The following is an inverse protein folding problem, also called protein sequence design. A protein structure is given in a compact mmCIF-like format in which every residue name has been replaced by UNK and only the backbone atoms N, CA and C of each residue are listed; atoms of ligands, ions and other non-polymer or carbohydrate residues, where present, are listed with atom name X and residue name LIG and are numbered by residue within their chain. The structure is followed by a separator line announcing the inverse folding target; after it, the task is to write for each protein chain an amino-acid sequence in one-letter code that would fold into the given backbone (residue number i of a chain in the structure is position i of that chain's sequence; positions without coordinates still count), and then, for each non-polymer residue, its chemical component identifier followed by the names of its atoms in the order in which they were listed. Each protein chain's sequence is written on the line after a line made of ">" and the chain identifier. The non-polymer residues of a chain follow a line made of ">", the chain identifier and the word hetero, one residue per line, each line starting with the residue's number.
data_IF_017279241137
#
_entry.id   IF_017279241137
#
_cell.length_a   1.000
_cell.length_b   1.000
_cell.length_c   1.000
_cell.angle_alpha   90.00
_cell.angle_beta   90.00
_cell.angle_gamma   90.00
#
_symmetry.space_group_name_H-M   'P 1'
#
loop_
_entity.id
_entity.type
_entity.pdbx_description
1 polymer ?
#
# COMPACT_ATOMS: atom_id res chain seq x y z
N UNK A 1 19.84 -16.37 -3.36
CA UNK A 1 19.92 -15.35 -3.12
C UNK A 1 18.38 -14.58 -2.60
N UNK A 2 17.98 -13.89 -2.24
CA UNK A 2 17.10 -13.18 -1.20
C UNK A 2 16.68 -12.46 -2.57
N UNK A 3 15.26 -12.32 -3.11
CA UNK A 3 14.50 -10.67 -3.53
C UNK A 3 14.89 -9.85 -2.79
N UNK A 4 15.53 -8.97 -3.22
CA UNK A 4 16.18 -8.03 -2.07
C UNK A 4 15.05 -6.93 -2.01
N UNK A 5 14.32 -6.52 -3.57
CA UNK A 5 13.52 -5.39 -3.45
C UNK A 5 11.73 -6.44 -2.83
N UNK A 6 11.70 -7.12 -2.71
CA UNK A 6 10.36 -8.06 -2.24
C UNK A 6 10.42 -8.37 -0.41
N UNK A 7 11.92 -8.42 -0.24
CA UNK A 7 12.27 -8.19 1.42
C UNK A 7 12.12 -7.17 1.80
N UNK A 8 12.06 -6.35 1.50
CA UNK A 8 12.29 -4.95 1.93
C UNK A 8 10.92 -4.42 1.81
N UNK A 9 10.02 -5.17 1.48
CA UNK A 9 7.84 -4.87 1.47
C UNK A 9 7.36 -5.37 2.51
N UNK A 10 7.84 -6.02 3.54
CA UNK A 10 7.01 -6.80 4.00
C UNK A 10 7.15 -6.67 6.08
N UNK A 11 7.78 -5.30 6.24
CA UNK A 11 8.30 -5.06 7.64
C UNK A 11 6.84 -4.04 8.24
N UNK A 12 6.43 -4.55 9.59
CA UNK A 12 6.02 -3.94 10.39
C UNK A 12 4.39 -3.50 10.50
N UNK A 13 3.62 -4.28 11.13
CA UNK A 13 2.32 -3.84 12.10
C UNK A 13 2.77 -3.15 13.78
N UNK A 14 2.06 -2.47 14.44
CA UNK A 14 1.81 -2.54 15.17
C UNK A 14 1.58 -1.15 15.90
N UNK A 15 0.79 -0.47 16.91
CA UNK A 15 0.65 0.53 17.80
C UNK A 15 -0.27 1.53 17.44
N UNK A 16 -1.41 1.74 17.68
CA UNK A 16 -2.79 2.88 18.23
C UNK A 16 -2.26 4.04 18.58
N UNK A 17 -3.19 5.10 17.79
CA UNK A 17 -3.97 6.03 18.69
C UNK A 17 -5.43 6.40 17.58
N UNK A 18 -6.01 6.15 18.47
CA UNK A 18 -7.82 6.42 17.99
C UNK A 18 -8.70 7.73 18.27
N UNK A 19 -9.17 8.27 17.16
CA UNK A 19 -9.93 9.04 17.22
C UNK A 19 -10.74 8.99 15.79
N UNK A 20 -12.22 8.21 15.63
CA UNK A 20 -12.75 8.29 14.58
C UNK A 20 -13.43 9.15 14.78
N UNK A 21 -13.90 10.43 14.01
CA UNK A 21 -14.72 11.14 13.90
C UNK A 21 -16.30 10.89 13.05
N UNK A 22 -16.33 9.86 12.60
CA UNK A 22 -17.52 9.53 11.88
C UNK A 22 -18.32 8.05 12.68
N UNK A 23 -19.63 8.18 12.09
CA UNK A 23 -20.06 6.98 12.90
C UNK A 23 -19.87 5.58 12.50
N UNK A 24 -19.86 4.32 12.54
CA UNK A 24 -18.91 2.99 12.31
C UNK A 24 -19.79 2.30 11.43
N UNK A 25 -21.04 2.87 10.91
CA UNK A 25 -22.02 2.73 9.96
C UNK A 25 -21.50 2.97 9.00
N UNK A 26 -21.00 4.47 8.68
CA UNK A 26 -20.88 5.43 7.74
C UNK A 26 -19.24 5.08 7.17
N UNK A 27 -18.64 4.56 8.25
CA UNK A 27 -16.92 4.34 8.03
C UNK A 27 -17.22 2.81 7.22
N UNK A 28 -18.03 2.05 7.53
CA UNK A 28 -18.52 0.45 7.00
C UNK A 28 -18.95 0.85 5.70
N UNK A 29 -19.85 1.44 5.59
CA UNK A 29 -20.52 1.87 4.19
C UNK A 29 -19.38 2.15 3.01
N UNK A 30 -18.74 3.30 3.65
CA UNK A 30 -17.96 3.71 2.50
C UNK A 30 -16.71 3.16 2.66
N UNK A 31 -16.07 2.07 3.17
CA UNK A 31 -15.50 1.25 3.48
C UNK A 31 -15.73 -0.41 2.44
N UNK A 32 -16.58 -0.21 2.14
CA UNK A 32 -17.59 -1.32 1.54
C UNK A 32 -17.62 -0.60 -0.08
N UNK A 33 -18.01 0.54 -0.26
CA UNK A 33 -17.26 1.03 -1.19
C UNK A 33 -15.84 1.41 -1.65
N UNK A 34 -15.28 1.61 -0.93
CA UNK A 34 -13.84 1.53 -1.50
C UNK A 34 -13.45 -0.02 -1.93
N UNK A 35 -13.49 -1.07 -0.96
CA UNK A 35 -13.28 -2.47 -1.56
C UNK A 35 -13.56 -2.93 -2.78
N UNK A 36 -14.94 -2.49 -3.29
CA UNK A 36 -16.08 -2.77 -4.00
C UNK A 36 -15.91 -2.30 -5.78
N UNK A 37 -15.26 -0.95 -6.00
CA UNK A 37 -15.26 0.17 -6.76
C UNK A 37 -13.62 0.67 -7.06
N UNK A 38 -12.62 0.72 -5.36
CA UNK A 38 -11.63 0.95 -5.52
C UNK A 38 -10.84 0.29 -5.95
N UNK A 39 -10.54 -0.59 -4.67
CA UNK A 39 -9.78 -1.60 -4.44
C UNK A 39 -9.52 -2.84 -5.58
N UNK A 40 -10.30 -3.39 -6.12
CA UNK A 40 -9.44 -4.06 -7.38
C UNK A 40 -8.80 -4.12 -8.51
N UNK A 41 -8.86 -2.61 -8.69
CA UNK A 41 -8.25 -2.10 -10.03
C UNK A 41 -7.10 -1.48 -9.17
N UNK A 42 -7.23 -1.24 -7.67
CA UNK A 42 -5.46 -1.24 -7.10
C UNK A 42 -4.99 -2.56 -7.42
N UNK A 43 -5.62 -3.49 -7.01
CA UNK A 43 -5.12 -5.05 -6.59
C UNK A 43 -4.13 -5.30 -8.00
N UNK A 44 -4.95 -5.15 -8.98
CA UNK A 44 -4.92 -5.58 -10.24
C UNK A 44 -3.79 -4.84 -11.27
N UNK A 45 -3.70 -3.63 -10.95
CA UNK A 45 -2.44 -2.33 -11.18
C UNK A 45 -1.00 -3.24 -10.49
N UNK A 46 -1.10 -3.11 -8.97
CA UNK A 46 0.16 -3.90 -7.95
C UNK A 46 0.35 -5.07 -8.47
N UNK A 47 -0.14 -6.07 -8.59
CA UNK A 47 0.01 -7.19 -9.42
C UNK A 47 0.85 -7.48 -10.45
N UNK A 48 0.20 -6.34 -11.83
CA UNK A 48 0.78 -6.09 -12.90
C UNK A 48 2.85 -5.27 -12.28
N UNK A 49 2.37 -4.72 -11.62
CA UNK A 49 3.55 -3.92 -11.35
C UNK A 49 4.41 -4.96 -10.55
N UNK A 50 4.21 -5.66 -9.65
CA UNK A 50 5.08 -7.00 -8.74
C UNK A 50 5.73 -7.21 -10.29
N UNK A 51 4.60 -8.29 -11.21
CA UNK A 51 5.58 -8.74 -12.36
C UNK A 51 6.95 -8.26 -13.23
N UNK A 52 6.36 -6.84 -13.28
CA UNK A 52 7.43 -6.33 -13.87
C UNK A 52 9.01 -5.79 -12.94
N UNK A 53 8.42 -5.26 -11.78
CA UNK A 53 9.70 -5.87 -10.91
C UNK A 53 10.34 -7.14 -10.48
N UNK A 54 9.86 -8.18 -10.60
CA UNK A 54 10.59 -9.08 -10.73
C UNK A 54 11.72 -9.57 -12.40
N UNK A 55 10.42 -9.06 -13.41
CA UNK A 55 11.43 -8.72 -14.34
C UNK A 55 12.85 -7.58 -14.52
N UNK A 56 12.84 -6.62 -13.26
CA UNK A 56 13.49 -6.05 -13.48
C UNK A 56 14.88 -6.56 -12.35
N UNK A 57 14.49 -6.64 -11.04
CA UNK A 57 15.18 -7.93 -10.57
C UNK A 57 16.12 -9.24 -11.34
N UNK A 58 15.42 -9.60 -12.64
CA UNK A 58 16.06 -10.25 -13.34
C UNK A 58 17.30 -9.37 -14.48
N UNK A 59 17.33 -8.40 -14.71
CA UNK A 59 17.58 -7.72 -15.23
C UNK A 59 18.82 -7.06 -14.58
N UNK A 60 18.47 -6.97 -13.50
CA UNK A 60 20.00 -6.09 -12.42
C UNK A 60 20.18 -7.56 -12.13
N UNK A 61 20.14 -8.37 -12.20
CA UNK A 61 21.07 -9.83 -11.68
C UNK A 61 21.32 -10.75 -12.74
N UNK A 62 21.72 -9.81 -13.96
CA UNK A 62 21.99 -10.32 -15.06
C UNK A 62 21.17 -11.37 -16.21
N UNK A 63 20.33 -11.89 -15.71
CA UNK A 63 19.37 -13.19 -15.78
C UNK A 63 18.59 -12.71 -16.86
N UNK A 64 18.57 -11.34 -17.48
CA UNK A 64 17.29 -11.16 -18.36
C UNK A 64 18.23 -9.79 -18.92
N UNK A 65 18.22 -10.03 -20.35
CA UNK A 65 18.09 -8.71 -21.27
C UNK A 65 17.40 -7.71 -21.61
N UNK A 66 16.26 -7.74 -21.45
CA UNK A 66 15.29 -6.63 -21.55
C UNK A 66 15.35 -5.49 -21.12
N UNK A 67 14.94 -4.69 -22.00
CA UNK A 67 15.35 -3.06 -21.83
C UNK A 67 14.51 -2.83 -20.23
N UNK A 68 15.33 -2.29 -19.10
CA UNK A 68 15.38 -1.90 -18.03
C UNK A 68 14.50 -0.20 -18.06
N UNK A 69 14.51 0.11 -18.89
CA UNK A 69 13.36 1.55 -19.03
C UNK A 69 12.63 1.26 -19.61
N UNK A 70 12.06 0.38 -20.32
CA UNK A 70 10.84 -0.10 -20.88
C UNK A 70 9.89 -0.63 -19.69
N UNK A 71 10.88 -1.49 -19.40
CA UNK A 71 10.00 -2.36 -18.17
C UNK A 71 9.73 -0.90 -16.99
N UNK A 72 10.41 -0.48 -16.75
CA UNK A 72 10.09 0.60 -15.72
C UNK A 72 8.61 1.73 -16.07
N UNK A 73 9.22 1.93 -17.75
CA UNK A 73 7.76 2.73 -18.08
C UNK A 73 6.74 1.79 -18.53
N UNK A 74 6.65 0.35 -18.59
CA UNK A 74 5.06 -0.12 -17.81
C UNK A 74 4.99 -0.08 -16.51
N UNK A 75 5.65 0.34 -15.37
CA UNK A 75 5.29 0.54 -14.41
C UNK A 75 4.53 1.64 -14.23
N UNK A 76 5.79 2.58 -14.75
CA UNK A 76 5.20 4.16 -14.69
C UNK A 76 3.28 4.11 -15.20
N UNK A 77 2.73 3.49 -16.54
CA UNK A 77 1.78 3.26 -17.00
C UNK A 77 0.98 2.89 -15.67
N UNK A 78 0.96 1.82 -15.04
CA UNK A 78 0.30 1.20 -14.20
C UNK A 78 0.18 1.88 -12.66
N UNK A 79 1.24 2.28 -12.50
CA UNK A 79 0.61 3.66 -11.36
C UNK A 79 0.00 4.72 -11.52
N UNK A 80 0.36 5.68 -12.69
CA UNK A 80 -0.16 6.48 -13.34
C UNK A 80 -1.94 6.41 -13.64
N UNK A 81 -2.10 4.63 -14.24
CA UNK A 81 -3.65 4.36 -13.91
C UNK A 81 -4.19 4.17 -12.78
N UNK A 82 -3.62 3.85 -11.71
CA UNK A 82 -3.66 3.60 -10.50
C UNK A 82 -4.34 5.20 -9.56
N UNK A 83 -3.34 6.16 -10.12
CA UNK A 83 -3.65 7.71 -8.97
C UNK A 83 -4.42 8.21 -9.79
N UNK A 84 -4.80 7.42 -11.28
CA UNK A 84 -5.66 8.56 -12.22
C UNK A 84 -7.24 7.56 -11.65
N UNK A 85 -7.16 6.37 -11.35
CA UNK A 85 -8.38 5.71 -10.85
C UNK A 85 -8.85 6.25 -9.35
N UNK A 86 -7.23 6.30 -8.61
CA UNK A 86 -8.01 6.61 -7.08
C UNK A 86 -8.55 8.09 -7.14
N UNK A 87 -7.85 9.24 -7.62
CA UNK A 87 -8.59 10.26 -7.93
C UNK A 87 -9.85 10.55 -8.14
N UNK A 88 -10.34 9.71 -9.43
CA UNK A 88 -11.66 10.23 -10.20
C UNK A 88 -12.57 9.25 -9.28
N UNK A 89 -12.21 8.71 -8.13
CA UNK A 89 -13.12 7.73 -6.88
C UNK A 89 -12.56 8.40 -5.87
N UNK A 90 -12.36 9.54 -5.63
CA UNK A 90 -11.79 10.35 -4.13
C UNK A 90 -13.20 10.98 -3.63
N UNK A 91 -14.04 11.39 -4.31
CA UNK A 91 -15.34 12.11 -4.48
C UNK A 91 -16.68 11.04 -3.30
N UNK A 92 -16.36 9.83 -4.11
CA UNK A 92 -17.18 8.63 -3.67
C UNK A 92 -17.09 8.31 -1.59
N UNK A 93 -15.87 8.73 -1.54
CA UNK A 93 -15.51 8.24 0.01
C UNK A 93 -15.54 9.47 1.03
N UNK A 94 -16.41 9.33 2.18
CA UNK A 94 -16.99 10.74 2.57
C UNK A 94 -16.26 10.77 3.65
N UNK A 95 -16.20 9.83 4.14
CA UNK A 95 -15.67 9.66 5.99
C UNK A 95 -14.19 9.53 5.75
N UNK A 96 -13.61 10.75 6.81
CA UNK A 96 -11.89 11.14 6.80
C UNK A 96 -10.98 9.55 7.13
N UNK A 97 -11.87 8.77 7.69
CA UNK A 97 -10.86 7.57 7.82
C UNK A 97 -10.63 6.94 6.76
N UNK A 98 -11.50 7.00 6.22
CA UNK A 98 -11.26 6.06 4.92
C UNK A 98 -10.49 6.85 3.89
N UNK A 99 -11.06 7.80 3.95
CA UNK A 99 -10.23 9.01 2.95
C UNK A 99 -8.58 9.02 3.14
N UNK A 100 -7.99 9.12 4.71
CA UNK A 100 -7.06 8.67 5.05
C UNK A 100 -6.18 7.57 4.70
N UNK A 101 -6.67 6.11 4.85
CA UNK A 101 -6.66 4.91 4.24
C UNK A 101 -6.05 5.09 2.76
N UNK A 102 -7.01 5.73 2.13
CA UNK A 102 -6.93 6.13 0.66
C UNK A 102 -5.99 6.89 0.78
N UNK A 103 -5.56 8.06 0.60
CA UNK A 103 -4.74 9.11 0.44
C UNK A 103 -3.58 8.23 1.09
N UNK A 104 -3.00 7.51 2.08
CA UNK A 104 -2.08 6.80 2.65
C UNK A 104 -1.20 5.53 1.54
N UNK A 105 -2.59 5.11 1.29
CA UNK A 105 -1.93 3.96 0.03
C UNK A 105 -1.77 4.49 -1.28
N UNK A 106 -2.73 5.73 -1.68
CA UNK A 106 -1.69 6.73 -3.00
C UNK A 106 -0.34 6.90 -2.94
N UNK A 107 0.24 7.45 -1.96
CA UNK A 107 1.53 7.88 -1.22
C UNK A 107 2.45 6.71 -1.25
N UNK A 108 1.59 5.67 -0.74
CA UNK A 108 2.82 4.40 -0.93
C UNK A 108 2.99 3.72 -2.18
N UNK A 109 2.21 3.95 -3.06
CA UNK A 109 2.44 3.72 -4.27
C UNK A 109 3.63 4.45 -5.51
N UNK A 110 3.25 6.08 -5.32
CA UNK A 110 4.09 6.95 -5.25
C UNK A 110 5.58 6.74 -5.11
N UNK A 111 5.85 6.67 -3.23
CA UNK A 111 6.81 6.41 -2.97
C UNK A 111 7.84 5.44 -3.73
N UNK A 112 7.20 4.43 -3.67
CA UNK A 112 7.55 3.03 -4.10
C UNK A 112 8.23 3.13 -5.65
N UNK A 113 7.10 3.37 -6.66
CA UNK A 113 7.84 4.23 -7.67
C UNK A 113 9.19 4.98 -7.94
N UNK A 114 9.27 5.56 -7.29
CA UNK A 114 10.15 6.69 -7.11
C UNK A 114 11.16 5.98 -6.69
N UNK A 115 11.14 5.59 -5.89
CA UNK A 115 12.46 4.47 -5.38
C UNK A 115 13.02 3.60 -6.63
N UNK A 116 12.21 2.76 -7.09
CA UNK A 116 12.33 2.04 -8.42
C UNK A 116 12.83 2.68 -9.46
N UNK A 117 12.73 3.76 -9.44
CA UNK A 117 12.90 4.60 -10.73
C UNK A 117 14.75 5.16 -10.21
N UNK A 118 14.88 5.57 -9.27
CA UNK A 118 16.18 5.71 -8.46
C UNK A 118 16.84 4.78 -8.51
N UNK A 119 16.09 3.39 -8.58
CA UNK A 119 17.24 2.38 -8.56
C UNK A 119 17.84 1.98 -9.68
N UNK A 120 16.75 2.19 -11.25
CA UNK A 120 16.95 2.10 -12.22
C UNK A 120 17.74 2.85 -13.08
N UNK A 121 17.61 4.71 -12.29
CA UNK A 121 18.27 5.40 -13.13
C UNK A 121 20.10 5.33 -12.43
N UNK A 122 20.38 4.87 -11.37
CA UNK A 122 21.48 4.11 -10.84
C UNK A 122 22.16 3.27 -11.83
N UNK A 123 21.02 1.86 -12.14
CA UNK A 123 21.51 1.21 -12.81
C UNK A 123 22.09 1.47 -14.17
N UNK A 124 21.18 2.42 -14.69
CA UNK A 124 21.91 2.54 -16.56
C UNK A 124 22.45 3.42 -16.10
N UNK A 125 23.00 4.00 -15.71
CA UNK A 125 24.24 4.76 -15.02
C UNK A 125 25.34 4.56 -15.00
N UNK A 126 25.20 3.32 -14.38
CA UNK A 126 26.48 2.52 -13.92
C UNK A 126 26.67 1.27 -14.52
N UNK A 127 25.79 0.26 -14.98
CA UNK A 127 25.85 -0.60 -15.13
C UNK A 127 25.99 -1.73 -14.22
N UNK A 128 25.77 -1.22 -13.18
CA UNK A 128 25.48 -1.97 -11.83
C UNK A 128 24.76 -1.09 -10.58
N UNK A 129 24.22 -1.63 -9.76
CA UNK A 129 24.24 -0.75 -7.96
C UNK A 129 24.87 -1.50 -7.32
N UNK A 130 26.12 -0.73 -6.74
CA UNK A 130 27.13 -0.79 -5.83
C UNK A 130 26.04 -0.65 -4.17
N UNK A 131 26.70 -1.58 -2.73
CA UNK A 131 26.45 -1.34 -1.67
C UNK A 131 26.23 0.31 -1.18
N UNK A 132 26.83 1.10 -1.74
CA UNK A 132 26.90 2.39 -1.55
C UNK A 132 26.20 3.17 -2.17
N UNK A 133 25.30 2.72 -3.14
CA UNK A 133 24.22 3.42 -3.87
C UNK A 133 22.97 2.40 -3.09
N UNK A 134 23.27 1.52 -2.84
CA UNK A 134 21.95 0.90 -2.19
C UNK A 134 22.06 1.57 -0.63
N UNK A 135 22.94 1.95 0.05
CA UNK A 135 22.79 3.04 1.25
C UNK A 135 22.21 4.47 1.17
N UNK A 136 22.67 4.78 0.23
CA UNK A 136 22.21 6.44 -0.30
C UNK A 136 20.70 5.94 -0.15
N UNK A 137 20.44 4.98 -1.49
CA UNK A 137 19.11 5.11 -1.63
C UNK A 137 17.80 4.70 0.04
N UNK A 138 18.45 3.94 0.21
CA UNK A 138 17.57 3.48 1.62
C UNK A 138 17.51 4.59 2.31
N UNK A 139 18.82 5.80 2.75
CA UNK A 139 19.15 6.88 3.74
C UNK A 139 17.73 7.63 3.24
N UNK A 140 18.08 7.61 1.35
CA UNK A 140 16.95 9.12 1.23
C UNK A 140 15.72 8.63 1.67
N UNK A 141 15.15 7.25 1.37
CA UNK A 141 13.66 6.84 1.26
C UNK A 141 13.34 6.22 2.92
N UNK A 142 13.96 6.08 3.51
CA UNK A 142 13.68 5.77 5.20
C UNK A 142 12.56 6.03 5.82
N UNK A 143 13.28 7.80 5.71
CA UNK A 143 12.21 8.19 6.26
C UNK A 143 10.66 8.50 6.00
N UNK A 144 10.58 8.71 4.76
CA UNK A 144 9.19 8.29 3.87
C UNK A 144 8.72 6.94 4.01
N UNK A 145 9.00 6.26 4.30
CA UNK A 145 8.67 4.80 4.48
C UNK A 145 8.38 5.07 5.97
N UNK A 146 9.07 4.87 6.82
CA UNK A 146 8.87 5.19 8.34
C UNK A 146 7.36 6.03 8.85
N UNK A 147 7.52 7.17 7.67
CA UNK A 147 6.11 7.90 8.05
C UNK A 147 5.36 7.39 7.64
N UNK A 148 4.99 6.82 6.15
CA UNK A 148 4.22 6.25 5.97
C UNK A 148 3.72 4.94 6.44
N UNK A 149 4.40 4.09 7.11
CA UNK A 149 4.38 3.15 7.91
C UNK A 149 3.58 3.03 9.16
N UNK A 150 4.09 4.25 9.67
CA UNK A 150 3.00 4.91 10.79
C UNK A 150 1.90 5.61 10.30
N UNK A 151 1.69 6.27 9.29
CA UNK A 151 0.45 6.91 8.58
C UNK A 151 -0.84 5.64 8.43
N UNK A 152 -0.03 4.67 7.92
CA UNK A 152 -0.81 3.77 7.21
C UNK A 152 -1.55 2.37 8.84
N UNK A 153 -0.17 2.47 9.59
CA UNK A 153 -0.65 1.45 10.79
C UNK A 153 -1.50 2.26 11.60
N UNK A 154 -1.72 3.77 11.58
CA UNK A 154 -2.60 4.02 12.38
C UNK A 154 -3.98 4.27 11.75
N UNK A 155 -4.16 4.70 10.42
CA UNK A 155 -5.38 4.32 9.49
C UNK A 155 -5.88 2.88 9.55
N UNK A 156 -5.22 1.85 9.26
CA UNK A 156 -5.70 0.46 9.36
C UNK A 156 -6.15 0.29 10.58
N UNK A 157 -5.38 0.63 12.04
CA UNK A 157 -6.02 0.40 13.35
C UNK A 157 -7.50 1.03 13.72
N UNK A 158 -7.40 2.34 12.62
CA UNK A 158 -9.59 3.01 13.16
C UNK A 158 -9.71 1.59 12.19
N UNK A 159 -10.08 1.72 11.25
CA UNK A 159 -10.43 0.65 10.04
C UNK A 159 -11.46 -0.30 10.89
N UNK A 160 -9.83 -1.28 11.62
CA UNK A 160 -9.92 -2.72 12.44
C UNK A 160 -10.70 -2.64 13.43
N UNK A 161 -10.71 -1.39 14.47
CA UNK A 161 -11.48 -0.88 15.60
C UNK A 161 -12.75 -1.09 14.90
N UNK A 162 -13.28 -0.41 13.65
CA UNK A 162 -14.37 -0.70 13.78
C UNK A 162 -15.49 -1.74 12.62
N UNK A 163 -13.91 -2.65 12.12
CA UNK A 163 -14.38 -4.04 11.82
C UNK A 163 -14.61 -5.18 13.01
N UNK A 164 -13.87 -4.88 14.25
CA UNK A 164 -13.61 -5.70 15.18
C UNK A 164 -14.95 -5.51 16.38
N UNK A 165 -15.21 -4.22 16.18
CA UNK A 165 -16.24 -4.13 17.72
C UNK A 165 -17.55 -4.80 17.36
N UNK A 166 -17.76 -5.70 16.34
CA UNK A 166 -18.85 -6.46 15.46
C UNK A 166 -18.97 -7.79 16.20
N UNK A 167 -17.32 -8.40 17.28
CA UNK A 167 -17.01 -9.68 17.65
C UNK A 167 -17.39 -10.14 19.46
N UNK A 168 -17.54 -8.76 19.73
CA UNK A 168 -17.85 -8.33 21.28
C UNK A 168 -19.22 -8.15 21.41
N UNK A 169 -19.60 -7.37 20.58
CA UNK A 169 -21.37 -7.03 20.65
C UNK A 169 -22.39 -7.67 20.42
N UNK A 170 -22.00 -9.04 19.32
CA UNK A 170 -23.01 -10.20 19.06
C UNK A 170 -22.64 -11.36 20.28
N UNK A 171 -21.77 -10.76 21.01
CA UNK A 171 -21.54 -12.24 22.20
C UNK A 171 -22.28 -11.96 23.52
N UNK A 172 -22.94 -10.46 23.67
CA UNK A 172 -23.68 -9.99 24.78
C UNK A 172 -25.09 -10.33 24.64
N UNK A 173 -25.48 -9.91 23.40
CA UNK A 173 -27.13 -10.69 23.02
C UNK A 173 -27.01 -12.03 22.68
N UNK A 174 -26.64 -13.02 23.19
CA UNK A 174 -26.81 -14.07 22.78
C UNK A 174 -27.34 -14.90 24.43
N UNK A 175 -26.66 -14.45 25.39
CA UNK A 175 -26.79 -14.83 26.28
C UNK A 175 -27.95 -13.92 27.44
N UNK A 176 -28.76 -12.86 27.11
CA UNK A 176 -29.84 -12.40 27.39
C UNK A 176 -31.20 -13.09 27.38
N UNK A 177 -30.93 -13.96 26.08
CA UNK A 177 -32.20 -14.17 25.82
C UNK A 177 -32.51 -15.91 26.26
N UNK A 178 -31.42 -16.34 26.96
CA UNK A 178 -31.38 -17.79 27.68
C UNK A 178 -31.82 -17.99 28.94
N UNK A 179 -32.45 -17.04 29.87
CA UNK A 179 -32.50 -16.60 31.18
C UNK A 179 -34.13 -16.22 31.21
N UNK A 180 -34.91 -16.75 30.18
CA UNK A 180 -36.57 -16.70 30.37
C UNK A 180 -36.92 -18.03 29.45
N UNK A 181 -36.87 -18.87 29.94
CA UNK A 181 -38.01 -20.33 29.95
C UNK A 181 -37.55 -21.41 30.66
#
# INVERSE_FOLDING_TARGET
>A
MKKLLITLLFVFITAGLCFAGSSMEEIKQDLGVYNTEINPKIVDGLSKIEQEMIEIDNVLEGKSKKNIQTILKVVENQVNSIEKHMKEQASKIKTPEVKRYHDVTLEYIKARYAFLKDVVDTYVKKGKIEESDQEKLVKKYSGTFEKLNKENAEALQVLMNVLHVNLTDNATNNNANKTAK
#
